data_IF_511028622819
#
_entry.id   IF_511028622819
#
_cell.length_a   1.000
_cell.length_b   1.000
_cell.length_c   1.000
_cell.angle_alpha   90.00
_cell.angle_beta   90.00
_cell.angle_gamma   90.00
#
_symmetry.space_group_name_H-M   'P 1'
#
loop_
_entity.id
_entity.type
_entity.pdbx_description
1 polymer ?
#
# COMPACT_ATOMS: atom_id res chain seq x y z
N UNK A 1 -11.07 8.84 7.92
CA UNK A 1 -10.38 8.10 9.11
C UNK A 1 -9.52 7.19 8.19
N UNK A 2 -8.09 7.01 8.99
CA UNK A 2 -7.35 6.50 8.44
C UNK A 2 -7.08 4.89 8.98
N UNK A 3 -6.95 4.09 8.05
CA UNK A 3 -7.40 2.36 8.44
C UNK A 3 -6.60 1.88 10.03
N UNK A 4 -5.39 2.38 9.86
CA UNK A 4 -4.41 2.15 11.01
C UNK A 4 -4.63 2.97 12.24
N UNK A 5 -5.82 3.70 12.07
CA UNK A 5 -6.45 4.43 13.59
C UNK A 5 -7.49 3.59 14.00
N UNK A 6 -8.05 2.70 12.93
CA UNK A 6 -9.87 1.72 13.09
C UNK A 6 -9.09 0.60 14.50
N UNK A 7 -9.75 0.19 15.33
CA UNK A 7 -9.47 -0.79 16.26
C UNK A 7 -8.77 -2.14 15.61
N UNK A 8 -9.59 -2.59 14.79
CA UNK A 8 -9.70 -3.66 14.31
C UNK A 8 -7.97 -3.70 13.20
N UNK A 9 -7.19 -2.47 13.06
CA UNK A 9 -6.56 -2.13 11.89
C UNK A 9 -5.34 -4.08 12.20
N UNK A 10 -4.63 -4.15 13.17
CA UNK A 10 -4.04 -5.39 13.32
C UNK A 10 -4.65 -6.76 12.81
N UNK A 11 -6.14 -6.78 12.97
CA UNK A 11 -7.02 -7.99 12.39
C UNK A 11 -7.06 -7.61 11.39
N UNK A 12 -7.28 -6.67 10.29
CA UNK A 12 -6.94 -6.10 9.18
C UNK A 12 -5.79 -7.05 8.48
N UNK A 13 -4.54 -6.49 9.04
CA UNK A 13 -3.60 -6.76 8.72
C UNK A 13 -3.40 -8.23 8.73
N UNK A 14 -3.83 -9.08 9.64
CA UNK A 14 -3.67 -10.85 10.13
C UNK A 14 -4.92 -11.30 9.15
N UNK A 15 -5.81 -10.84 8.63
CA UNK A 15 -6.74 -11.44 7.70
C UNK A 15 -5.95 -11.34 5.91
N UNK A 16 -5.77 -10.28 5.83
CA UNK A 16 -5.20 -9.97 4.50
C UNK A 16 -4.25 -11.01 4.31
N UNK A 17 -3.11 -11.49 5.45
CA UNK A 17 -2.09 -12.36 5.02
C UNK A 17 -2.55 -13.47 4.72
N UNK A 18 -3.62 -14.34 5.64
CA UNK A 18 -4.15 -15.34 5.49
C UNK A 18 -4.86 -15.71 4.45
N UNK A 19 -5.33 -14.27 4.01
CA UNK A 19 -6.21 -14.07 2.14
C UNK A 19 -5.18 -14.78 1.38
N UNK A 20 -3.97 -13.78 1.32
CA UNK A 20 -2.53 -13.85 0.93
C UNK A 20 -1.54 -14.94 0.31
N UNK A 21 -1.91 -15.86 1.68
CA UNK A 21 -0.88 -16.68 2.13
C UNK A 21 -0.36 -17.88 0.79
N UNK A 22 -1.18 -17.98 0.07
CA UNK A 22 -0.59 -18.90 -1.69
C UNK A 22 0.45 -17.78 -2.71
N UNK A 23 0.61 -16.43 -1.92
CA UNK A 23 1.09 -15.38 -2.51
C UNK A 23 2.89 -15.47 -1.42
N UNK A 24 2.67 -15.82 -0.59
CA UNK A 24 3.56 -16.14 0.83
C UNK A 24 3.96 -14.32 1.60
N UNK A 25 2.92 -13.92 0.83
CA UNK A 25 2.87 -12.28 2.08
C UNK A 25 2.72 -12.05 3.42
N UNK A 26 3.97 -12.20 3.75
CA UNK A 26 4.11 -11.96 5.36
C UNK A 26 3.29 -10.42 5.82
N UNK A 27 2.46 -10.53 7.56
CA UNK A 27 1.90 -9.13 7.70
C UNK A 27 2.74 -8.25 7.37
N UNK A 28 4.71 -7.82 8.03
CA UNK A 28 4.87 -7.15 7.96
C UNK A 28 5.29 -6.55 6.26
N UNK A 29 4.86 -7.64 5.74
CA UNK A 29 5.00 -6.88 3.97
C UNK A 29 3.53 -6.08 3.74
N UNK A 30 2.34 -6.76 4.18
CA UNK A 30 1.07 -5.98 3.71
C UNK A 30 1.15 -4.32 5.09
N UNK A 31 1.60 -4.56 6.02
CA UNK A 31 1.25 -3.36 6.61
C UNK A 31 2.58 -2.26 5.99
N UNK A 32 3.96 -2.85 5.47
CA UNK A 32 4.49 -2.25 4.81
C UNK A 32 3.84 -1.21 3.91
N UNK A 33 2.97 -2.12 2.86
CA UNK A 33 2.75 -1.83 1.76
C UNK A 33 0.99 -0.66 2.09
N UNK A 34 0.41 -1.02 2.69
CA UNK A 34 -0.37 -0.40 3.30
C UNK A 34 0.19 1.40 3.61
N UNK A 35 0.95 1.56 3.92
CA UNK A 35 1.74 2.95 5.22
C UNK A 35 2.19 3.09 3.59
N UNK A 36 2.97 2.99 2.73
CA UNK A 36 3.41 2.91 1.41
C UNK A 36 2.27 4.00 0.86
N UNK A 37 1.25 2.97 0.28
CA UNK A 37 -0.05 3.68 -0.47
C UNK A 37 -0.53 4.82 0.10
N UNK A 38 -0.76 4.94 1.78
CA UNK A 38 -0.76 6.18 2.55
C UNK A 38 -0.17 7.43 2.71
N UNK A 39 0.74 7.25 2.46
CA UNK A 39 1.69 8.43 2.08
C UNK A 39 1.33 9.02 0.37
N UNK A 40 1.59 7.97 -0.65
CA UNK A 40 1.12 8.30 -1.69
C UNK A 40 -0.12 8.74 -1.93
N UNK A 41 -1.12 8.42 -0.96
CA UNK A 41 -2.60 9.44 -1.65
C UNK A 41 -2.74 10.70 -0.52
N UNK A 42 -1.87 10.90 0.73
CA UNK A 42 -1.66 11.96 0.89
C UNK A 42 -0.66 13.23 0.19
N UNK A 43 -0.05 12.61 -0.40
CA UNK A 43 1.07 13.44 -1.60
C UNK A 43 0.15 14.00 -2.57
N UNK A 44 -0.35 12.98 -2.97
CA UNK A 44 -0.94 13.16 -4.09
C UNK A 44 -2.90 13.99 -3.83
N UNK A 45 -2.86 14.54 -2.52
CA UNK A 45 -4.02 14.64 -2.23
C UNK A 45 -4.02 16.33 -1.40
N UNK A 46 -2.48 16.41 -1.51
CA UNK A 46 -1.97 17.80 -0.98
C UNK A 46 -1.06 18.52 -1.82
N UNK A 47 -0.39 17.79 -2.34
CA UNK A 47 0.54 18.57 -3.94
C UNK A 47 0.77 17.66 -5.07
N UNK A 48 0.01 16.75 -5.30
CA UNK A 48 -0.77 16.60 -6.65
C UNK A 48 -0.36 17.19 -7.85
N UNK A 49 -0.68 18.33 -8.11
CA UNK A 49 -0.62 19.16 -9.26
C UNK A 49 1.47 19.55 -9.23
N UNK A 50 2.11 19.18 -8.49
CA UNK A 50 3.46 19.25 -8.07
C UNK A 50 4.61 18.97 -8.39
N UNK A 51 4.20 17.09 -8.27
CA UNK A 51 4.95 16.28 -7.68
C UNK A 51 4.46 15.09 -9.29
N UNK A 52 5.34 14.27 -9.78
CA UNK A 52 5.33 13.11 -10.14
C UNK A 52 5.50 11.87 -9.67
N UNK A 53 4.66 11.03 -9.35
CA UNK A 53 5.04 9.87 -9.35
C UNK A 53 5.66 8.80 -9.89
N UNK A 54 7.06 8.61 -9.84
CA UNK A 54 7.72 8.00 -10.80
C UNK A 54 8.73 6.65 -10.70
N UNK A 55 9.45 6.10 -11.47
CA UNK A 55 10.78 5.03 -10.96
C UNK A 55 9.62 3.51 -11.11
N UNK A 56 10.09 2.32 -10.71
CA UNK A 56 9.77 0.94 -10.89
C UNK A 56 8.29 0.94 -10.21
N UNK A 57 8.08 1.55 -9.34
CA UNK A 57 6.72 2.00 -8.12
C UNK A 57 6.28 2.75 -8.62
N UNK A 58 6.05 3.27 -9.36
CA UNK A 58 5.38 3.80 -10.36
C UNK A 58 4.18 3.28 -11.48
N UNK A 59 5.79 2.14 -12.21
CA UNK A 59 5.05 1.23 -13.02
C UNK A 59 4.74 -0.34 -12.72
N UNK A 60 4.94 -0.28 -11.45
CA UNK A 60 4.14 -1.55 -11.26
C UNK A 60 2.66 -0.98 -10.16
N UNK A 61 2.88 -0.19 -9.33
CA UNK A 61 1.57 0.60 -8.63
C UNK A 61 0.66 0.95 -9.57
N UNK A 62 0.92 2.29 -10.42
CA UNK A 62 0.47 2.81 -11.08
C UNK A 62 -0.02 2.59 -12.37
N UNK A 63 0.64 1.71 -13.07
CA UNK A 63 0.25 1.21 -14.47
C UNK A 63 0.48 -0.50 -14.60
N UNK A 64 0.23 -0.93 -13.22
CA UNK A 64 0.82 -2.57 -13.55
C UNK A 64 1.55 -3.03 -15.35
N UNK A 65 2.69 -2.35 -15.50
CA UNK A 65 3.55 -2.55 -16.81
C UNK A 65 4.58 -3.51 -16.24
N UNK A 66 5.36 -3.82 -14.85
CA UNK A 66 6.21 -4.44 -14.34
C UNK A 66 5.36 -5.54 -13.65
N UNK A 67 5.72 -6.78 -13.05
CA UNK A 67 6.05 -7.62 -11.50
C UNK A 67 7.32 -7.84 -11.32
N UNK A 68 6.90 -8.17 -9.87
CA UNK A 68 8.70 -8.31 -9.23
C UNK A 68 7.88 -8.74 -7.69
#
# INVERSE_FOLDING_TARGET
>A
MKLFEHRDFEQAILRAAEHFAGRGLRPAIIEKDYYVTEALRLIATTTGDSIIFKGGTSLSKGWNLIGR
#
